data_IF_641681288087
#
_entry.id   IF_641681288087
#
_cell.length_a   1.000
_cell.length_b   1.000
_cell.length_c   1.000
_cell.angle_alpha   90.00
_cell.angle_beta   90.00
_cell.angle_gamma   90.00
#
_symmetry.space_group_name_H-M   'P 1'
#
loop_
_entity.id
_entity.type
_entity.pdbx_description
1 polymer ?
#
# COMPACT_ATOMS: atom_id res chain seq x y z
N UNK A 1 -18.28 16.22 19.42
CA UNK A 1 -17.36 14.85 18.56
C UNK A 1 -18.21 14.81 17.12
N UNK A 2 -17.15 15.47 16.12
CA UNK A 2 -17.61 15.34 14.79
C UNK A 2 -17.41 13.58 13.95
N UNK A 3 -18.51 13.45 14.20
CA UNK A 3 -18.92 12.08 13.41
C UNK A 3 -18.18 11.43 12.23
N UNK A 4 -16.69 10.78 12.61
CA UNK A 4 -15.97 10.64 11.27
C UNK A 4 -16.72 9.57 10.26
N UNK A 5 -17.12 10.28 8.99
CA UNK A 5 -17.91 9.63 8.05
C UNK A 5 -17.51 8.35 7.25
N UNK A 6 -17.51 7.15 6.85
CA UNK A 6 -17.09 6.70 6.38
C UNK A 6 -16.48 7.23 5.05
N UNK A 7 -15.43 6.62 4.48
CA UNK A 7 -14.71 7.00 2.98
C UNK A 7 -16.22 6.31 1.66
N UNK A 8 -16.48 7.40 1.07
CA UNK A 8 -17.04 6.94 -0.25
C UNK A 8 -16.62 5.89 -1.14
N UNK A 9 -16.63 4.85 -2.10
CA UNK A 9 -16.34 4.11 -2.85
C UNK A 9 -15.13 4.66 -3.53
N UNK A 10 -15.24 5.84 -4.34
CA UNK A 10 -14.20 6.69 -4.72
C UNK A 10 -12.85 7.06 -4.28
N UNK A 11 -13.22 7.67 -2.71
CA UNK A 11 -12.37 8.11 -1.95
C UNK A 11 -11.32 6.43 -1.64
N UNK A 12 -11.85 5.44 -1.67
CA UNK A 12 -11.11 3.91 -1.11
C UNK A 12 -10.44 3.60 -2.24
N UNK A 13 -11.14 4.29 -3.92
CA UNK A 13 -10.40 3.47 -5.03
C UNK A 13 -8.55 4.43 -4.97
N UNK A 14 -9.21 5.93 -4.86
CA UNK A 14 -8.41 6.89 -4.59
C UNK A 14 -6.97 6.68 -3.57
N UNK A 15 -7.19 5.87 -2.75
CA UNK A 15 -6.81 5.57 -1.08
C UNK A 15 -5.56 4.60 -1.74
N UNK A 16 -6.52 3.28 -2.79
CA UNK A 16 -6.15 2.22 -3.17
C UNK A 16 -4.77 1.83 -4.39
N UNK A 17 -5.29 3.71 -5.18
CA UNK A 17 -4.27 3.73 -6.08
C UNK A 17 -3.16 4.37 -5.69
N UNK A 18 -3.07 5.11 -4.39
CA UNK A 18 -1.99 5.46 -3.81
C UNK A 18 -1.14 4.67 -2.73
N UNK A 19 -2.01 3.63 -2.09
CA UNK A 19 -1.00 2.56 -1.43
C UNK A 19 -0.42 1.97 -2.14
N UNK A 20 -1.29 1.66 -3.35
CA UNK A 20 -0.33 0.73 -4.49
C UNK A 20 0.74 1.26 -4.96
N UNK A 21 0.96 2.39 -5.28
CA UNK A 21 2.05 3.51 -5.60
C UNK A 21 3.00 3.32 -4.55
N UNK A 22 2.89 3.75 -3.43
CA UNK A 22 3.98 3.81 -2.57
C UNK A 22 4.57 2.37 -2.10
N UNK A 23 3.37 0.94 -2.42
CA UNK A 23 4.00 -0.57 -2.40
C UNK A 23 5.07 -0.62 -3.21
N UNK A 24 4.70 0.11 -4.77
CA UNK A 24 5.80 -0.22 -5.85
C UNK A 24 6.98 0.52 -5.46
N UNK A 25 6.62 2.25 -5.09
CA UNK A 25 8.29 2.49 -4.61
C UNK A 25 9.28 1.80 -3.41
N UNK A 26 8.41 1.16 -2.49
CA UNK A 26 8.97 0.75 -1.43
C UNK A 26 9.94 -0.28 -1.81
N UNK A 27 9.59 -1.16 -2.98
CA UNK A 27 9.90 -2.64 -3.55
C UNK A 27 11.22 -1.90 -4.63
N UNK A 28 10.91 -0.46 -5.16
CA UNK A 28 11.50 -0.25 -5.60
C UNK A 28 13.14 0.28 -5.07
N UNK A 29 13.00 1.09 -3.48
CA UNK A 29 14.06 1.15 -2.59
C UNK A 29 14.02 -0.32 -1.96
N UNK A 30 13.68 -1.16 -1.69
CA UNK A 30 14.44 -2.27 -1.63
C UNK A 30 14.91 -3.08 -2.74
N UNK A 31 14.99 -3.10 -3.21
CA UNK A 31 15.79 -3.74 -4.91
C UNK A 31 16.66 -2.73 -4.35
N UNK A 32 17.09 -1.58 -4.56
CA UNK A 32 18.51 -0.40 -4.92
C UNK A 32 19.12 -0.98 -3.81
N UNK A 33 18.41 -0.95 -2.47
CA UNK A 33 19.10 -1.03 -1.11
C UNK A 33 20.22 -2.50 -1.24
N UNK A 34 19.40 -3.54 -1.89
CA UNK A 34 19.62 -4.51 -1.61
C UNK A 34 20.88 -5.04 -2.51
N UNK A 35 20.80 -4.10 -4.04
CA UNK A 35 22.45 -4.22 -4.55
C UNK A 35 23.34 -3.36 -3.72
N UNK A 36 23.12 -2.36 -2.85
CA UNK A 36 24.14 -1.45 -2.50
C UNK A 36 25.17 -1.98 -1.01
N UNK A 37 23.72 -3.22 0.13
CA UNK A 37 24.29 -2.71 0.92
C UNK A 37 24.19 -4.69 1.35
N UNK A 38 24.91 -5.32 2.42
CA UNK A 38 25.01 -6.29 2.77
C UNK A 38 23.78 -6.68 2.97
N UNK A 39 23.36 -8.08 2.61
CA UNK A 39 22.29 -8.48 3.72
C UNK A 39 22.00 -9.03 4.88
N UNK A 40 22.81 -9.35 5.59
CA UNK A 40 22.72 -9.62 6.66
C UNK A 40 23.88 -8.20 7.67
N UNK A 41 24.19 -8.49 8.89
CA UNK A 41 24.76 -7.52 9.85
C UNK A 41 24.16 -6.24 10.06
N UNK A 42 24.44 -5.05 10.54
CA UNK A 42 24.27 -4.13 10.84
C UNK A 42 23.56 -3.18 10.11
N UNK A 43 24.55 -3.55 8.60
CA UNK A 43 24.38 -2.24 7.09
C UNK A 43 22.91 -3.17 6.52
N UNK A 44 22.10 -4.07 7.03
CA UNK A 44 21.05 -4.63 6.74
C UNK A 44 20.37 -3.86 7.73
N UNK A 45 19.97 -3.41 8.50
CA UNK A 45 19.03 -2.92 9.01
C UNK A 45 18.00 -1.65 8.12
N UNK A 46 18.51 -0.93 7.59
CA UNK A 46 17.81 0.10 6.52
C UNK A 46 17.01 -0.93 5.40
N UNK A 47 17.45 -1.75 4.91
CA UNK A 47 16.78 -3.08 3.92
C UNK A 47 15.45 -3.32 4.95
N UNK A 48 15.92 -4.11 5.90
CA UNK A 48 14.90 -4.92 6.85
C UNK A 48 13.65 -3.74 7.65
N UNK A 49 14.09 -2.25 7.46
CA UNK A 49 13.18 -1.55 7.93
C UNK A 49 11.76 -1.27 6.43
N UNK A 50 12.52 -1.21 5.33
CA UNK A 50 12.09 -0.92 4.49
C UNK A 50 10.93 -1.92 3.94
N UNK A 51 11.44 -3.26 4.39
CA UNK A 51 10.54 -4.37 4.82
C UNK A 51 9.27 -4.10 5.21
N UNK A 52 9.57 -4.36 5.89
CA UNK A 52 8.92 -3.76 7.22
C UNK A 52 7.53 -3.03 6.89
N UNK A 53 7.67 -2.07 6.59
CA UNK A 53 6.98 -0.47 5.50
C UNK A 53 6.02 -1.07 5.11
N UNK A 54 6.49 -1.94 4.06
CA UNK A 54 5.88 -2.54 2.63
C UNK A 54 4.39 -3.37 3.32
N UNK A 55 5.45 -4.55 4.43
CA UNK A 55 4.55 -5.63 4.87
C UNK A 55 3.45 -4.84 5.88
N UNK A 56 3.73 -3.73 6.35
CA UNK A 56 2.41 -3.07 7.05
C UNK A 56 1.52 -2.55 5.88
N UNK A 57 2.40 -1.51 4.73
CA UNK A 57 0.95 -1.46 3.68
C UNK A 57 0.17 -2.20 3.29
N UNK A 58 0.81 -3.62 2.81
CA UNK A 58 -0.09 -4.69 2.62
C UNK A 58 -0.89 -5.28 3.21
N UNK A 59 -0.56 -4.81 4.91
CA UNK A 59 -1.51 -5.38 5.91
C UNK A 59 -2.86 -4.57 5.90
N UNK A 60 -2.73 -3.05 5.72
CA UNK A 60 -3.40 -2.23 5.28
C UNK A 60 -4.58 -2.31 4.09
N UNK A 61 -3.97 -2.46 3.19
CA UNK A 61 -4.38 -2.62 2.12
C UNK A 61 -4.99 -3.87 2.20
N UNK A 62 -5.32 -4.85 3.12
CA UNK A 62 -5.99 -6.45 3.03
C UNK A 62 -7.26 -5.81 4.11
N UNK A 63 -6.97 -5.07 5.04
CA UNK A 63 -7.92 -4.47 6.17
C UNK A 63 -9.06 -3.93 5.49
N UNK A 64 -8.25 -3.00 4.44
CA UNK A 64 -9.49 -1.48 3.41
C UNK A 64 -10.05 -2.39 2.96
N UNK A 65 -9.78 -3.30 1.88
CA UNK A 65 -10.78 -4.36 1.45
C UNK A 65 -10.93 -5.13 1.93
N UNK A 66 -11.48 -5.80 2.89
CA UNK A 66 -12.06 -6.76 3.60
C UNK A 66 -13.23 -5.30 4.10
N UNK A 67 -12.93 -3.91 4.70
CA UNK A 67 -14.18 -2.96 4.76
C UNK A 67 -14.40 -2.68 3.82
N UNK A 68 -14.11 -2.33 2.40
CA UNK A 68 -14.78 -1.82 1.33
C UNK A 68 -15.96 -3.27 0.70
N UNK A 69 -15.71 -4.23 1.08
CA UNK A 69 -16.77 -5.09 0.68
C UNK A 69 -18.00 -5.57 1.88
N UNK A 70 -17.84 -5.15 3.31
CA UNK A 70 -18.60 -5.13 4.33
C UNK A 70 -19.40 -3.30 4.65
N UNK A 71 -18.30 -2.48 3.89
CA UNK A 71 -19.39 -1.08 3.29
C UNK A 71 -20.46 -1.25 2.21
N UNK A 72 -19.74 -1.70 1.09
CA UNK A 72 -20.61 -1.85 -0.34
C UNK A 72 -20.48 -3.36 -1.07
N UNK A 73 -21.51 -4.02 -0.23
CA UNK A 73 -21.23 -5.52 -0.93
C UNK A 73 -21.92 -5.36 -2.44
N UNK A 74 -22.42 -4.94 -2.77
CA UNK A 74 -22.96 -4.52 -4.34
C UNK A 74 -22.14 -3.86 -5.75
N UNK A 75 -21.11 -3.11 -5.07
CA UNK A 75 -20.44 -2.67 -5.80
C UNK A 75 -18.74 -2.94 -5.31
N UNK A 76 -18.11 -3.57 -4.30
CA UNK A 76 -16.95 -3.64 -4.15
C UNK A 76 -16.24 -4.81 -5.26
N UNK A 77 -15.20 -4.12 -5.48
CA UNK A 77 -14.49 -4.93 -6.15
C UNK A 77 -12.62 -5.24 -5.45
N UNK A 78 -11.91 -6.10 -5.73
CA UNK A 78 -10.50 -6.53 -5.30
C UNK A 78 -9.98 -5.35 -5.84
N UNK A 79 -10.16 -4.50 -7.23
CA UNK A 79 -9.34 -3.91 -8.11
C UNK A 79 -9.97 -2.61 -7.32
N UNK A 80 -10.27 -1.68 -6.24
CA UNK A 80 -10.61 -1.21 -5.34
C UNK A 80 -9.05 -1.11 -4.34
N UNK A 81 -8.44 -2.08 -4.08
CA UNK A 81 -7.34 -1.90 -3.26
C UNK A 81 -5.69 -2.68 -4.14
N UNK A 82 -6.63 -3.50 -4.92
CA UNK A 82 -5.70 -4.37 -5.71
C UNK A 82 -5.41 -3.89 -7.05
N UNK A 83 -5.43 -2.34 -7.32
CA UNK A 83 -5.77 -2.05 -8.91
C UNK A 83 -5.12 -2.30 -9.42
N UNK A 84 -4.87 -2.60 -10.80
CA UNK A 84 -4.31 -2.34 -11.89
C UNK A 84 -2.71 -1.58 -11.96
N UNK A 85 -1.53 -2.13 -12.53
CA UNK A 85 -0.53 -1.56 -12.77
C UNK A 85 -0.81 -0.26 -13.21
N UNK A 86 -1.34 0.20 -14.08
CA UNK A 86 -1.69 1.20 -15.38
C UNK A 86 -2.71 2.74 -14.18
N UNK A 87 -3.31 1.75 -13.34
CA UNK A 87 -3.78 2.93 -12.26
C UNK A 87 -3.38 3.49 -11.18
N UNK A 88 -1.98 3.13 -11.02
CA UNK A 88 -1.44 3.12 -9.46
C UNK A 88 -0.70 4.26 -9.84
N UNK A 89 -1.01 5.21 -8.38
CA UNK A 89 -0.60 6.43 -8.10
C UNK A 89 1.03 6.41 -7.86
N UNK A 90 2.66 7.25 -8.86
CA UNK A 90 3.52 6.94 -7.89
C UNK A 90 3.54 7.88 -6.99
N UNK A 91 4.53 7.85 -5.75
CA UNK A 91 4.49 8.95 -4.92
C UNK A 91 5.00 10.07 -5.32
N UNK A 92 4.67 11.65 -5.29
CA UNK A 92 4.53 12.94 -5.47
C UNK A 92 6.28 12.53 -5.33
N UNK A 93 7.41 13.51 -6.29
CA UNK A 93 9.27 13.73 -6.57
C UNK A 93 8.88 14.66 -5.41
#
# INVERSE_FOLDING_TARGET
MTKKSKPTLDEHQDLGRRLAGIRDELSRIQVQLSGAYPQTGAASLPARKLIKAREAIDEARSALDNAVFAEYPESAETTVYYPHPEDRVPPSK
#
